data_IF_390772261234
#
_entry.id   IF_390772261234
#
_cell.length_a   1.000
_cell.length_b   1.000
_cell.length_c   1.000
_cell.angle_alpha   90.00
_cell.angle_beta   90.00
_cell.angle_gamma   90.00
#
_symmetry.space_group_name_H-M   'P 1'
#
loop_
_entity.id
_entity.type
_entity.pdbx_description
1 polymer ?
#
# COMPACT_ATOMS: atom_id res chain seq x y z
N UNK A 1 25.83 -12.31 -12.98
CA UNK A 1 25.75 -12.46 -11.50
C UNK A 1 26.64 -11.74 -9.76
N UNK A 2 25.92 -10.76 -10.27
CA UNK A 2 27.08 -9.69 -9.44
C UNK A 2 26.57 -8.37 -9.63
N UNK A 3 25.35 -8.03 -9.07
CA UNK A 3 25.40 -6.30 -8.85
C UNK A 3 24.63 -6.19 -7.56
N UNK A 4 24.53 -7.26 -6.96
CA UNK A 4 23.82 -6.63 -5.22
C UNK A 4 24.82 -6.73 -4.23
N UNK A 5 25.89 -6.77 -3.97
CA UNK A 5 27.19 -6.53 -2.66
C UNK A 5 27.69 -5.25 -3.03
N UNK A 6 27.40 -4.14 -2.16
CA UNK A 6 28.03 -3.01 -1.77
C UNK A 6 26.98 -1.84 -2.50
N UNK A 7 26.26 -1.19 -2.02
CA UNK A 7 26.02 -0.78 -0.90
C UNK A 7 25.29 -0.18 0.14
N UNK A 8 25.05 -0.58 1.54
CA UNK A 8 24.82 -0.14 2.40
C UNK A 8 25.58 -1.12 3.63
N UNK A 9 26.49 -0.34 4.56
CA UNK A 9 26.74 -0.66 5.46
C UNK A 9 25.49 -0.43 6.98
N UNK A 10 24.76 -1.97 6.56
CA UNK A 10 23.98 -2.08 7.56
C UNK A 10 24.26 -1.40 8.97
N UNK A 11 24.41 -0.04 9.39
CA UNK A 11 23.72 0.73 11.06
C UNK A 11 22.44 -0.28 10.97
N UNK A 12 22.59 -1.53 11.64
CA UNK A 12 21.49 -1.98 12.37
C UNK A 12 20.53 -0.88 13.28
N UNK A 13 19.42 -0.44 12.47
CA UNK A 13 19.05 0.34 13.51
C UNK A 13 18.30 -0.13 14.72
N UNK A 14 18.05 0.42 15.10
CA UNK A 14 17.28 -0.14 16.79
C UNK A 14 15.86 -0.14 16.41
N UNK A 15 15.69 -1.14 16.98
CA UNK A 15 13.95 -1.57 16.35
C UNK A 15 12.98 -0.72 17.16
N UNK A 16 12.89 0.06 17.22
CA UNK A 16 12.23 1.16 18.14
C UNK A 16 10.60 1.13 18.05
N UNK A 17 10.46 0.23 16.80
CA UNK A 17 8.86 0.98 16.29
C UNK A 17 8.14 -0.48 17.14
N UNK A 18 6.66 -0.18 17.53
CA UNK A 18 6.04 -1.03 18.42
C UNK A 18 5.08 -0.89 17.16
N UNK A 19 4.13 -2.08 17.57
CA UNK A 19 3.03 -2.56 16.40
C UNK A 19 2.07 -1.22 16.07
N UNK A 20 1.98 -0.53 17.17
CA UNK A 20 1.01 1.09 17.12
C UNK A 20 1.46 2.02 16.36
N UNK A 21 3.19 2.19 16.28
CA UNK A 21 3.46 2.86 15.70
C UNK A 21 3.84 2.67 14.43
N UNK A 22 3.61 1.25 13.63
CA UNK A 22 3.59 0.87 12.36
C UNK A 22 2.03 1.22 12.01
N UNK A 23 1.13 0.81 12.89
CA UNK A 23 -0.24 1.15 12.57
C UNK A 23 -0.46 2.56 12.21
N UNK A 24 -0.20 3.63 12.94
CA UNK A 24 -0.27 5.12 12.99
C UNK A 24 0.29 5.96 11.72
N UNK A 25 1.94 4.64 11.35
CA UNK A 25 2.33 5.29 10.19
C UNK A 25 1.44 4.71 8.80
N UNK A 26 0.80 3.64 9.18
CA UNK A 26 -0.30 2.82 7.64
C UNK A 26 -1.18 4.00 7.85
N UNK A 27 -1.58 4.42 8.41
CA UNK A 27 -2.92 5.00 8.80
C UNK A 27 -2.55 6.50 7.98
N UNK A 28 -1.54 6.93 8.66
CA UNK A 28 -1.08 8.33 8.01
C UNK A 28 -0.23 8.50 6.96
N UNK A 29 -0.06 7.19 6.43
CA UNK A 29 0.02 6.70 5.04
C UNK A 29 -1.27 7.45 3.71
N UNK A 30 -1.70 6.46 4.29
CA UNK A 30 -2.81 6.27 3.46
C UNK A 30 -4.25 7.14 3.56
N UNK A 31 -4.45 7.96 4.51
CA UNK A 31 -5.33 9.34 4.83
C UNK A 31 -4.52 10.61 4.21
N UNK A 32 -4.86 10.41 2.54
CA UNK A 32 -4.30 11.78 2.04
C UNK A 32 -5.58 12.76 1.26
N UNK A 33 -5.32 13.53 0.78
CA UNK A 33 -6.10 14.88 0.09
C UNK A 33 -6.97 13.80 -0.84
N UNK A 34 -6.81 12.46 -0.86
CA UNK A 34 -7.67 11.86 -2.32
C UNK A 34 -8.93 11.66 -1.40
N UNK A 35 -9.16 11.26 0.17
CA UNK A 35 -10.10 11.25 0.46
C UNK A 35 -11.06 12.27 0.69
N UNK A 36 -10.64 13.38 0.70
CA UNK A 36 -11.33 14.77 1.00
C UNK A 36 -11.61 15.26 -0.34
N UNK A 37 -11.05 15.69 -1.55
CA UNK A 37 -10.68 15.21 -2.50
C UNK A 37 -12.34 14.51 -3.72
N UNK A 38 -11.66 13.58 -3.56
CA UNK A 38 -13.13 12.53 -4.37
C UNK A 38 -14.43 12.60 -3.79
N UNK A 39 -14.67 12.70 -2.23
CA UNK A 39 -15.79 12.26 -1.78
C UNK A 39 -16.50 13.72 -1.79
N UNK A 40 -15.96 14.80 -2.12
CA UNK A 40 -16.35 16.10 -2.95
C UNK A 40 -16.87 16.03 -4.58
N UNK A 41 -15.64 16.12 -5.11
CA UNK A 41 -16.18 15.60 -6.45
C UNK A 41 -17.17 14.54 -6.66
N UNK A 42 -17.29 13.15 -6.26
CA UNK A 42 -18.18 12.20 -6.12
C UNK A 42 -19.50 12.79 -6.01
N UNK A 43 -20.09 13.60 -4.70
CA UNK A 43 -21.04 13.99 -4.26
C UNK A 43 -21.67 15.31 -5.29
N UNK A 44 -21.04 16.04 -5.62
CA UNK A 44 -21.12 17.07 -6.75
C UNK A 44 -21.93 16.81 -8.24
N UNK A 45 -20.69 15.59 -8.68
CA UNK A 45 -20.84 14.85 -10.37
C UNK A 45 -22.02 14.90 -10.66
N UNK A 46 -22.28 15.86 -11.71
CA UNK A 46 -23.48 16.17 -12.43
C UNK A 46 -23.97 14.85 -13.53
N UNK A 47 -23.35 13.66 -13.50
CA UNK A 47 -23.89 12.75 -14.82
C UNK A 47 -24.48 10.81 -13.59
N UNK A 48 -23.89 11.10 -12.52
CA UNK A 48 -24.82 10.31 -11.56
C UNK A 48 -24.01 10.88 -9.83
N UNK A 49 -25.31 11.79 -9.32
CA UNK A 49 -25.11 12.15 -7.86
C UNK A 49 -25.33 10.97 -7.58
N UNK A 50 -23.99 10.28 -6.15
CA UNK A 50 -24.71 9.38 -5.98
C UNK A 50 -25.40 9.68 -4.53
N UNK A 51 -25.82 10.94 -4.45
CA UNK A 51 -26.40 11.58 -2.63
C UNK A 51 -25.70 10.58 -1.71
N UNK A 52 -26.90 10.27 -1.03
CA UNK A 52 -26.66 9.38 0.43
C UNK A 52 -25.78 8.21 0.10
N UNK A 53 -26.03 7.17 -1.24
CA UNK A 53 -25.54 6.33 -1.80
C UNK A 53 -24.21 6.30 -1.12
N UNK A 54 -23.06 7.53 -1.37
CA UNK A 54 -21.81 7.60 -1.44
C UNK A 54 -21.08 6.83 -0.30
N UNK A 55 -22.06 6.62 0.71
CA UNK A 55 -21.35 6.17 1.98
C UNK A 55 -21.47 4.33 1.02
N UNK A 56 -22.02 3.63 0.15
CA UNK A 56 -22.40 2.22 0.01
C UNK A 56 -21.17 2.12 -1.00
N UNK A 57 -21.27 3.44 -1.66
CA UNK A 57 -19.57 3.08 -2.47
C UNK A 57 -18.09 3.18 -1.84
N UNK A 58 -18.12 4.28 -0.63
CA UNK A 58 -17.21 3.48 -0.01
C UNK A 58 -17.17 3.03 1.21
N UNK A 59 -18.24 2.22 1.46
CA UNK A 59 -18.30 0.37 2.26
C UNK A 59 -17.70 -0.63 0.85
N UNK A 60 -18.42 -0.12 -0.35
CA UNK A 60 -17.88 -1.40 -1.19
C UNK A 60 -16.33 -1.43 -1.61
N UNK A 61 -15.91 0.13 -2.20
CA UNK A 61 -14.34 0.53 -1.97
C UNK A 61 -13.39 -0.47 -1.00
N UNK A 62 -13.69 0.08 0.25
CA UNK A 62 -13.36 -0.16 1.30
C UNK A 62 -13.13 -1.93 1.81
N UNK A 63 -14.35 -2.35 1.25
CA UNK A 63 -13.85 -4.22 1.06
C UNK A 63 -13.03 -4.88 0.51
N UNK A 64 -13.03 -4.41 -1.01
CA UNK A 64 -12.08 -4.23 -1.80
C UNK A 64 -10.59 -3.85 -1.56
N UNK A 65 -10.19 -2.62 -0.85
CA UNK A 65 -9.33 -2.78 -0.02
C UNK A 65 -8.38 -3.64 0.82
N UNK A 66 -10.07 -4.17 1.74
CA UNK A 66 -9.63 -4.81 2.64
C UNK A 66 -8.79 -6.34 1.96
N UNK A 67 -9.26 -6.86 1.14
CA UNK A 67 -9.53 -8.03 0.46
C UNK A 67 -8.06 -7.70 0.03
N UNK A 68 -7.83 -6.68 -0.48
CA UNK A 68 -6.03 -6.43 -0.84
C UNK A 68 -5.01 -6.20 0.09
N UNK A 69 -5.63 -5.46 1.07
CA UNK A 69 -4.80 -5.69 2.82
C UNK A 69 -4.15 -7.51 2.85
N UNK A 70 -5.38 -8.54 2.88
CA UNK A 70 -5.07 -9.45 3.16
C UNK A 70 -4.18 -10.39 2.41
N UNK A 71 -4.00 -10.19 1.25
CA UNK A 71 -3.24 -10.43 0.06
C UNK A 71 -1.59 -9.84 0.52
N UNK A 72 -2.08 -8.40 0.62
CA UNK A 72 -0.23 -7.96 1.35
C UNK A 72 0.23 -8.28 2.69
N UNK A 73 -0.46 -8.64 3.30
CA UNK A 73 -0.66 -9.02 4.76
C UNK A 73 -0.11 -10.65 4.54
N UNK A 74 -0.44 -11.29 3.80
CA UNK A 74 -0.13 -12.89 3.72
C UNK A 74 1.27 -13.32 3.17
N UNK A 75 1.39 -11.77 2.31
CA UNK A 75 3.08 -11.64 1.79
C UNK A 75 4.24 -10.80 2.68
N UNK A 76 3.53 -9.84 3.38
CA UNK A 76 4.62 -9.87 4.16
C UNK A 76 4.63 -10.06 5.75
N UNK A 77 4.20 -11.48 6.15
CA UNK A 77 4.49 -12.33 6.82
C UNK A 77 5.24 -13.32 6.11
N UNK A 78 5.48 -13.74 4.79
CA UNK A 78 6.13 -14.67 3.97
C UNK A 78 7.71 -14.42 4.05
N UNK A 79 7.72 -13.16 3.49
CA UNK A 79 9.18 -12.00 2.88
C UNK A 79 9.01 -11.10 3.97
N UNK A 80 10.45 -11.73 5.06
CA UNK A 80 11.14 -10.67 5.32
C UNK A 80 12.39 -9.61 4.90
N UNK A 81 11.88 -9.13 3.89
CA UNK A 81 12.79 -7.73 3.62
C UNK A 81 12.49 -6.63 3.16
N UNK A 82 13.27 -5.79 3.61
CA UNK A 82 13.17 -4.29 3.49
C UNK A 82 12.74 -3.48 2.28
N UNK A 83 11.43 -3.61 1.93
CA UNK A 83 10.62 -3.23 0.50
C UNK A 83 9.04 -4.13 0.76
N UNK A 84 8.89 -2.56 -0.52
CA UNK A 84 7.33 -2.77 -0.82
C UNK A 84 7.26 -3.89 -1.90
N UNK A 85 6.00 -3.38 -2.86
CA UNK A 85 5.75 -3.93 -4.22
C UNK A 85 6.88 -4.23 -4.90
N UNK A 86 7.89 -3.58 -5.32
CA UNK A 86 9.09 -4.00 -5.79
C UNK A 86 9.71 -5.80 -5.68
N UNK A 87 9.96 -5.50 -4.40
CA UNK A 87 10.48 -6.75 -3.41
C UNK A 87 9.58 -7.91 -3.85
N UNK A 88 8.51 -7.76 -3.67
CA UNK A 88 7.39 -8.93 -3.95
C UNK A 88 7.44 -9.59 -5.28
N UNK A 89 6.97 -8.80 -6.04
CA UNK A 89 7.12 -9.28 -7.68
C UNK A 89 8.69 -9.26 -8.13
N UNK A 90 9.57 -9.00 -7.24
CA UNK A 90 10.98 -9.98 -7.87
C UNK A 90 11.14 -11.11 -7.20
N UNK A 91 10.65 -11.86 -6.12
CA UNK A 91 10.40 -12.46 -4.85
C UNK A 91 9.30 -13.63 -5.87
N UNK A 92 8.40 -13.15 -6.39
CA UNK A 92 7.50 -14.34 -6.82
C UNK A 92 7.82 -14.49 -8.62
N UNK A 93 8.38 -13.13 -9.52
CA UNK A 93 7.51 -12.85 -10.33
C UNK A 93 8.73 -12.61 -11.54
N UNK A 94 10.20 -12.16 -11.23
CA UNK A 94 11.61 -12.37 -11.52
C UNK A 94 11.13 -10.33 -11.74
N UNK A 95 13.24 -10.42 -12.43
CA UNK A 95 13.28 -8.95 -12.43
C UNK A 95 12.21 -7.83 -13.47
N UNK A 96 11.51 -8.39 -14.52
CA UNK A 96 11.14 -7.63 -15.64
C UNK A 96 9.93 -6.86 -15.07
N UNK A 97 8.90 -8.10 -14.05
CA UNK A 97 7.58 -7.60 -13.46
C UNK A 97 7.73 -6.63 -12.91
N UNK A 98 9.48 -6.83 -11.63
CA UNK A 98 9.55 -5.78 -10.68
C UNK A 98 9.76 -4.52 -11.36
N UNK A 99 10.61 -4.61 -11.86
CA UNK A 99 10.83 -3.75 -13.02
C UNK A 99 9.79 -2.93 -13.62
N UNK A 100 8.69 -3.48 -13.93
CA UNK A 100 6.91 -2.47 -14.19
C UNK A 100 6.39 -2.39 -13.22
N UNK A 101 5.96 -3.41 -12.19
CA UNK A 101 5.79 -2.59 -10.51
C UNK A 101 6.17 -1.53 -9.56
N UNK A 102 7.48 -1.46 -10.02
CA UNK A 102 8.48 -0.18 -9.40
C UNK A 102 8.83 0.61 -10.06
N UNK A 103 8.92 0.65 -11.85
CA UNK A 103 8.81 2.02 -12.24
C UNK A 103 7.18 2.76 -12.85
#
# INVERSE_FOLDING_TARGET
>A
MGVITEEEEKEKLARCLSLYDLLAVGIGGTVGSGVFVLAGEIANAPDLPAGPSVVLSFAAAGLACFVSGLSFAELASGIHADGSSYVYAYVHLGEIFAFWAGW
#
